data_IF_887554047005
#
_entry.id   IF_887554047005
#
_cell.length_a   1.000
_cell.length_b   1.000
_cell.length_c   1.000
_cell.angle_alpha   90.00
_cell.angle_beta   90.00
_cell.angle_gamma   90.00
#
_symmetry.space_group_name_H-M   'P 1'
#
loop_
_entity.id
_entity.type
_entity.pdbx_description
1 polymer ?
#
# COMPACT_ATOMS: atom_id res chain seq x y z
N UNK A 1 26.81 48.42 44.25
CA UNK A 1 26.60 47.67 42.87
C UNK A 1 27.41 46.53 42.45
N UNK A 2 26.54 45.86 42.90
CA UNK A 2 26.81 44.21 42.63
C UNK A 2 26.54 43.49 41.28
N UNK A 3 27.82 43.49 40.82
CA UNK A 3 28.02 42.69 39.21
C UNK A 3 28.47 41.68 39.44
N UNK A 4 27.57 40.48 39.71
CA UNK A 4 27.70 39.09 39.65
C UNK A 4 28.28 38.41 38.50
N UNK A 5 29.70 37.87 38.23
CA UNK A 5 30.11 37.05 37.18
C UNK A 5 29.02 36.21 36.95
N UNK A 6 28.96 36.26 36.09
CA UNK A 6 27.71 34.60 35.94
C UNK A 6 28.80 34.00 34.50
N UNK A 7 29.34 33.04 35.68
CA UNK A 7 30.09 31.94 34.97
C UNK A 7 29.56 31.01 34.05
N UNK A 8 29.87 30.93 32.78
CA UNK A 8 29.55 30.18 31.51
C UNK A 8 30.72 28.86 31.88
N UNK A 9 30.07 27.99 32.45
CA UNK A 9 30.74 26.69 32.54
C UNK A 9 30.70 25.37 30.92
N UNK A 10 31.02 26.15 29.75
CA UNK A 10 31.17 25.15 28.23
C UNK A 10 31.08 23.70 28.13
N UNK A 11 30.43 22.97 27.98
CA UNK A 11 30.50 21.42 27.80
C UNK A 11 31.59 21.29 27.03
N UNK A 12 32.15 20.29 27.38
CA UNK A 12 33.04 19.69 26.41
C UNK A 12 32.96 19.50 25.20
N UNK A 13 33.58 19.52 24.10
CA UNK A 13 32.56 19.15 22.51
C UNK A 13 32.17 17.78 22.46
N UNK A 14 33.18 16.75 23.35
CA UNK A 14 33.12 15.28 23.54
C UNK A 14 31.69 14.70 24.52
N UNK A 15 31.19 15.79 25.20
CA UNK A 15 29.68 15.35 25.56
C UNK A 15 28.60 16.15 25.27
N UNK A 16 28.67 17.04 23.74
CA UNK A 16 27.77 17.58 23.30
C UNK A 16 27.68 16.37 21.97
N UNK A 17 28.35 15.86 21.87
CA UNK A 17 28.53 14.59 20.62
C UNK A 17 27.71 13.41 21.63
N UNK A 18 28.54 13.14 22.59
CA UNK A 18 27.35 11.85 22.81
C UNK A 18 25.85 12.05 23.32
N UNK A 19 25.72 12.97 23.82
CA UNK A 19 23.89 13.70 23.91
C UNK A 19 23.24 13.77 22.43
N UNK A 20 24.48 14.35 21.42
CA UNK A 20 23.56 14.27 20.06
C UNK A 20 23.53 12.51 19.91
N UNK A 21 24.44 12.01 19.65
CA UNK A 21 24.70 10.59 19.37
C UNK A 21 23.22 9.80 19.86
N UNK A 22 22.83 10.32 21.34
CA UNK A 22 21.86 9.43 21.63
C UNK A 22 20.82 9.77 21.81
N UNK A 23 20.48 11.15 21.30
CA UNK A 23 19.11 11.75 21.19
C UNK A 23 19.24 11.24 19.75
N UNK A 24 19.45 10.89 18.45
CA UNK A 24 19.15 10.86 17.16
C UNK A 24 18.24 9.20 16.94
N UNK A 25 18.16 8.19 17.40
CA UNK A 25 17.64 6.95 17.66
C UNK A 25 16.09 7.21 18.34
N UNK A 26 16.12 7.94 19.52
CA UNK A 26 14.96 8.15 20.21
C UNK A 26 14.05 9.20 19.21
N UNK A 27 14.55 10.29 18.72
CA UNK A 27 13.84 11.33 17.45
C UNK A 27 13.46 10.77 16.62
N UNK A 28 14.17 9.66 16.62
CA UNK A 28 13.76 8.84 15.00
C UNK A 28 12.49 7.96 15.21
N UNK A 29 12.25 7.04 16.58
CA UNK A 29 11.52 6.67 17.01
C UNK A 29 9.97 7.45 17.45
N UNK A 30 10.03 8.58 17.95
CA UNK A 30 9.07 9.86 18.04
C UNK A 30 8.15 10.35 16.61
N UNK A 31 9.71 10.49 15.49
CA UNK A 31 8.50 10.95 14.37
C UNK A 31 8.19 9.58 13.48
N UNK A 32 8.57 8.75 13.25
CA UNK A 32 8.36 7.36 12.96
C UNK A 32 7.14 6.57 13.45
N UNK A 33 6.88 6.89 14.97
CA UNK A 33 5.87 6.55 15.51
C UNK A 33 4.52 7.52 15.04
N UNK A 34 4.66 8.75 15.12
CA UNK A 34 3.80 9.59 14.97
C UNK A 34 3.20 9.80 13.22
N UNK A 35 4.44 9.36 12.37
CA UNK A 35 4.12 9.22 10.90
C UNK A 35 3.24 7.86 10.59
N UNK A 36 3.16 6.98 11.16
CA UNK A 36 2.37 5.46 11.56
C UNK A 36 0.98 6.01 12.01
N UNK A 37 1.24 6.48 13.01
CA UNK A 37 -0.30 6.88 13.64
C UNK A 37 -1.41 8.38 12.78
N UNK A 38 -0.58 8.99 12.35
CA UNK A 38 -0.98 9.86 11.04
C UNK A 38 -1.31 8.93 9.60
N UNK A 39 -1.02 8.28 9.64
CA UNK A 39 -0.92 6.75 8.39
C UNK A 39 -1.37 5.80 8.45
N UNK A 40 -2.34 5.21 9.46
CA UNK A 40 -2.64 3.92 9.83
C UNK A 40 -3.09 2.92 9.40
N UNK A 41 -4.26 3.26 8.83
CA UNK A 41 -4.23 2.65 7.17
C UNK A 41 -3.74 2.30 6.86
N UNK A 42 -2.28 3.08 6.12
CA UNK A 42 -1.84 2.69 5.08
C UNK A 42 -0.26 1.57 5.74
N UNK A 43 -0.19 1.96 7.44
CA UNK A 43 0.67 0.77 8.20
C UNK A 43 -0.20 -0.45 8.21
N UNK A 44 -1.20 -0.67 8.66
CA UNK A 44 -1.82 -1.72 8.47
C UNK A 44 -1.90 -2.38 6.77
N UNK A 45 -1.91 -2.17 5.87
CA UNK A 45 -2.26 -2.63 4.55
C UNK A 45 -1.04 -2.89 4.20
N UNK A 46 -0.12 -2.60 4.94
CA UNK A 46 1.45 -2.43 4.91
C UNK A 46 1.88 -4.15 5.74
N UNK A 47 1.51 -4.02 6.60
CA UNK A 47 1.60 -5.50 7.62
C UNK A 47 0.79 -6.76 7.29
N UNK A 48 -0.49 -6.24 6.39
CA UNK A 48 -0.99 -7.56 6.00
C UNK A 48 -0.18 -8.29 4.85
N UNK A 49 0.49 -7.74 4.26
CA UNK A 49 1.09 -8.12 3.20
C UNK A 49 2.48 -8.94 4.01
N UNK A 50 2.65 -8.89 5.12
CA UNK A 50 3.90 -10.01 5.56
C UNK A 50 3.71 -11.25 6.40
N UNK A 51 4.48 -12.53 6.14
CA UNK A 51 4.17 -13.75 6.12
C UNK A 51 4.17 -14.03 8.34
N UNK A 52 5.03 -13.06 8.48
CA UNK A 52 4.78 -13.23 10.49
C UNK A 52 3.31 -12.73 10.77
N UNK A 53 2.45 -11.93 9.83
CA UNK A 53 1.28 -11.61 10.68
C UNK A 53 -0.25 -11.98 10.40
N UNK A 54 -0.51 -13.06 10.87
CA UNK A 54 -2.03 -13.60 10.39
C UNK A 54 -3.15 -12.56 9.98
N UNK A 55 -3.45 -13.14 9.11
CA UNK A 55 -5.11 -12.07 7.86
C UNK A 55 -5.57 -11.44 9.33
N UNK A 56 -5.88 -10.28 9.15
CA UNK A 56 -6.55 -9.53 10.15
C UNK A 56 -6.24 -9.06 11.31
N UNK A 57 -5.25 -9.80 11.87
CA UNK A 57 -4.31 -9.23 12.79
C UNK A 57 -3.53 -7.91 12.68
N UNK A 58 -3.78 -7.53 11.67
CA UNK A 58 -2.80 -6.03 11.59
C UNK A 58 -3.50 -4.84 11.69
N UNK A 59 -4.98 -4.85 11.45
CA UNK A 59 -5.61 -3.72 12.67
C UNK A 59 -5.51 -3.54 13.67
N UNK A 60 -5.38 -4.52 14.64
CA UNK A 60 -4.54 -4.44 16.02
C UNK A 60 -3.57 -4.31 16.37
N UNK A 61 -2.61 -4.74 15.51
CA UNK A 61 -1.20 -4.81 15.68
C UNK A 61 -0.60 -3.40 15.60
N UNK A 62 -0.61 -3.23 14.43
CA UNK A 62 -0.61 -2.05 13.36
C UNK A 62 -0.21 -0.47 14.69
N UNK A 63 -1.74 -0.07 15.43
CA UNK A 63 -1.38 1.05 16.55
C UNK A 63 -1.24 0.68 17.35
N UNK A 64 -1.22 -0.40 18.08
CA UNK A 64 -0.40 -0.52 18.93
C UNK A 64 1.65 -0.53 18.87
N UNK A 65 2.06 -1.05 18.02
CA UNK A 65 3.10 -0.92 17.66
C UNK A 65 3.73 0.76 17.36
N UNK A 66 2.74 1.63 16.54
CA UNK A 66 2.88 2.70 16.07
C UNK A 66 3.09 3.45 17.72
N UNK A 67 1.71 3.36 18.37
CA UNK A 67 2.24 4.13 19.95
C UNK A 67 2.93 3.65 20.68
N UNK A 68 3.56 2.92 21.02
CA UNK A 68 4.90 2.10 21.30
C UNK A 68 5.80 2.52 20.87
N UNK A 69 6.08 3.00 20.08
CA UNK A 69 7.41 3.81 19.17
C UNK A 69 7.16 5.01 19.47
N UNK A 70 6.20 5.69 19.56
CA UNK A 70 6.13 7.18 19.57
C UNK A 70 6.27 7.49 21.28
N UNK A 71 5.20 6.26 22.09
CA UNK A 71 5.77 7.05 23.50
C UNK A 71 7.50 6.48 24.26
N UNK A 72 8.22 5.38 23.52
CA UNK A 72 9.44 5.27 23.84
C UNK A 72 10.32 6.12 23.32
N UNK A 73 10.32 6.43 22.11
CA UNK A 73 10.95 7.88 21.87
C UNK A 73 10.61 9.33 22.42
N UNK A 74 9.59 9.47 23.08
CA UNK A 74 8.83 10.59 23.69
C UNK A 74 9.25 10.44 25.35
N UNK A 75 9.22 9.47 25.68
CA UNK A 75 10.12 9.26 27.23
C UNK A 75 11.27 9.85 27.48
N UNK A 76 12.35 9.47 26.25
CA UNK A 76 13.42 9.85 26.46
C UNK A 76 13.70 11.46 26.47
N UNK A 77 13.01 12.09 26.06
CA UNK A 77 12.75 13.56 26.22
C UNK A 77 12.16 13.78 27.00
N UNK A 78 10.94 13.67 27.73
CA UNK A 78 10.00 13.75 28.74
C UNK A 78 11.04 13.46 30.44
N UNK A 79 11.58 11.91 30.28
CA UNK A 79 11.44 11.60 31.65
C UNK A 79 13.33 11.61 31.83
N UNK A 80 13.69 12.61 30.83
CA UNK A 80 15.57 12.44 30.67
C UNK A 80 16.48 11.60 30.55
N UNK A 81 17.13 11.43 29.03
CA UNK A 81 18.50 10.73 28.92
C UNK A 81 18.53 9.46 29.31
N UNK A 82 17.56 8.40 29.92
CA UNK A 82 17.69 7.24 30.69
C UNK A 82 18.11 5.92 30.01
N UNK A 83 19.48 5.46 30.38
CA UNK A 83 19.92 4.32 29.69
C UNK A 83 19.15 3.58 29.74
N UNK A 84 17.61 3.35 30.56
CA UNK A 84 16.68 2.34 30.03
C UNK A 84 16.47 2.22 28.82
N UNK A 85 15.67 3.50 28.64
CA UNK A 85 15.07 3.83 27.44
C UNK A 85 15.98 3.45 26.23
N UNK A 86 17.01 4.10 26.05
CA UNK A 86 18.46 3.85 25.43
C UNK A 86 18.53 1.97 24.93
N UNK A 87 18.48 1.11 26.31
CA UNK A 87 18.31 0.14 26.13
C UNK A 87 17.20 -0.56 25.28
N UNK A 88 15.94 -0.12 25.31
CA UNK A 88 14.77 -0.34 24.86
C UNK A 88 14.87 -0.02 23.45
N UNK A 89 15.15 1.20 23.28
CA UNK A 89 15.44 1.41 21.76
C UNK A 89 16.35 0.97 20.99
N UNK A 90 17.53 0.13 21.28
CA UNK A 90 18.31 -0.89 20.74
C UNK A 90 18.04 -2.35 20.84
N UNK A 91 17.24 -2.32 21.84
CA UNK A 91 16.23 -3.97 21.79
C UNK A 91 15.45 -4.05 20.57
N UNK A 92 14.39 -2.91 20.85
CA UNK A 92 13.33 -2.40 19.54
C UNK A 92 13.64 -2.66 18.33
N UNK A 93 15.35 -2.03 17.95
CA UNK A 93 15.85 -2.10 16.64
C UNK A 93 16.14 -3.46 16.52
N UNK A 94 16.74 -4.21 17.27
CA UNK A 94 17.28 -5.49 17.24
C UNK A 94 16.33 -6.77 16.67
N UNK A 95 15.22 -6.23 17.32
CA UNK A 95 13.81 -6.82 16.98
C UNK A 95 13.32 -6.22 15.67
N UNK A 96 12.98 -5.61 15.34
CA UNK A 96 12.83 -5.08 14.10
C UNK A 96 14.09 -5.50 13.14
N UNK A 97 14.82 -5.33 12.93
CA UNK A 97 16.37 -6.23 12.00
C UNK A 97 16.06 -7.83 11.94
N UNK A 98 15.85 -8.16 13.04
CA UNK A 98 15.81 -10.00 13.59
C UNK A 98 14.13 -10.11 12.03
N UNK A 99 13.10 -9.22 13.00
CA UNK A 99 11.85 -9.72 12.01
C UNK A 99 11.97 -9.19 10.39
N UNK A 100 12.49 -8.23 9.99
CA UNK A 100 12.76 -7.87 8.52
C UNK A 100 13.69 -8.95 8.00
N UNK A 101 14.63 -9.36 8.44
CA UNK A 101 15.99 -10.24 8.11
C UNK A 101 14.46 -11.71 7.84
N UNK A 102 14.34 -11.75 8.97
CA UNK A 102 13.26 -13.40 8.66
C UNK A 102 12.46 -12.72 7.97
N UNK A 103 11.98 -11.69 7.42
CA UNK A 103 10.91 -11.28 5.98
C UNK A 103 11.24 -12.06 5.20
N UNK A 104 12.65 -11.25 4.68
CA UNK A 104 13.41 -10.99 3.99
C UNK A 104 14.12 -12.55 3.19
N UNK A 105 13.90 -13.59 4.09
CA UNK A 105 14.16 -14.74 3.85
C UNK A 105 13.51 -15.96 3.29
N UNK A 106 12.39 -16.11 4.24
CA UNK A 106 10.83 -16.62 4.00
C UNK A 106 10.40 -15.98 3.04
N UNK A 107 10.05 -14.39 2.06
CA UNK A 107 9.43 -13.86 1.31
C UNK A 107 10.14 -14.34 -0.03
N UNK A 108 10.22 -15.35 -0.75
CA UNK A 108 10.63 -16.03 -1.88
C UNK A 108 9.86 -15.53 -2.90
N UNK A 109 10.59 -15.13 -3.71
CA UNK A 109 9.67 -14.73 -4.83
C UNK A 109 8.63 -15.44 -5.51
N UNK A 110 7.57 -15.45 -6.07
CA UNK A 110 6.39 -16.04 -6.77
C UNK A 110 6.78 -16.95 -7.74
N UNK A 111 6.38 -18.20 -7.70
CA UNK A 111 6.96 -18.43 -8.70
C UNK A 111 5.70 -18.47 -9.47
N UNK A 112 4.86 -17.99 -9.82
CA UNK A 112 3.60 -18.08 -10.55
C UNK A 112 3.91 -16.79 -11.78
N UNK A 113 3.64 -17.06 -13.11
CA UNK A 113 4.13 -15.98 -14.53
C UNK A 113 3.62 -14.90 -13.77
N UNK A 114 3.22 -14.51 -13.10
CA UNK A 114 2.41 -13.00 -12.24
C UNK A 114 2.85 -12.40 -12.25
N UNK A 115 3.86 -11.63 -13.66
CA UNK A 115 4.42 -9.95 -13.47
C UNK A 115 3.75 -9.11 -12.40
N UNK A 116 2.28 -9.18 -11.55
CA UNK A 116 1.28 -7.89 -11.41
C UNK A 116 2.28 -8.25 -9.63
N UNK A 117 1.95 -9.59 -9.57
CA UNK A 117 2.81 -10.02 -7.79
C UNK A 117 4.16 -9.98 -8.11
N UNK A 118 4.75 -10.28 -9.28
CA UNK A 118 6.48 -10.22 -9.33
C UNK A 118 6.53 -8.94 -8.69
N UNK A 119 5.92 -7.94 -9.56
CA UNK A 119 6.28 -6.32 -9.56
C UNK A 119 6.07 -5.82 -8.19
N UNK A 120 5.01 -6.02 -7.03
CA UNK A 120 4.74 -6.23 -5.73
C UNK A 120 6.10 -6.28 -5.25
N UNK A 121 6.00 -7.86 -4.99
CA UNK A 121 7.48 -8.26 -4.55
C UNK A 121 8.44 -7.63 -4.50
N UNK A 122 9.20 -7.06 -5.92
CA UNK A 122 9.86 -6.24 -6.71
C UNK A 122 10.13 -5.04 -5.56
N UNK A 123 8.68 -4.52 -5.22
CA UNK A 123 8.82 -3.24 -4.31
C UNK A 123 9.16 -3.49 -2.53
N UNK A 124 8.28 -4.36 -2.57
CA UNK A 124 8.74 -4.90 -1.12
C UNK A 124 10.44 -4.99 -1.23
N UNK A 125 10.89 -5.88 -1.91
CA UNK A 125 12.48 -6.46 -1.59
C UNK A 125 13.11 -5.32 -1.56
N UNK A 126 12.98 -4.16 -2.76
CA UNK A 126 13.57 -2.73 -2.59
C UNK A 126 13.28 -1.87 -1.67
N UNK A 127 12.22 -2.00 -0.72
CA UNK A 127 11.97 -1.54 0.54
C UNK A 127 12.24 -2.02 1.85
N UNK A 128 12.28 -3.24 2.22
CA UNK A 128 13.83 -4.32 3.01
C UNK A 128 14.86 -3.75 2.96
N UNK A 129 15.45 -3.77 1.97
CA UNK A 129 16.74 -2.93 1.48
C UNK A 129 17.17 -1.88 1.63
N UNK A 130 16.38 -1.57 1.76
CA UNK A 130 16.88 0.32 2.77
C UNK A 130 16.42 0.18 3.83
N UNK A 131 15.54 -0.47 4.29
CA UNK A 131 15.15 -0.36 6.05
C UNK A 131 16.40 -1.49 6.99
N UNK A 132 16.93 -2.13 6.45
CA UNK A 132 17.62 -2.86 7.29
C UNK A 132 19.36 -1.88 7.50
N UNK A 133 19.63 -1.95 6.37
CA UNK A 133 20.52 -0.90 6.84
C UNK A 133 20.66 0.56 7.40
N UNK A 134 19.56 1.03 7.67
CA UNK A 134 19.50 2.43 7.89
C UNK A 134 19.64 2.09 9.76
N UNK A 135 18.56 0.64 9.74
CA UNK A 135 18.52 0.30 11.52
C UNK A 135 19.40 -0.45 11.94
N UNK A 136 20.74 -0.77 11.30
CA UNK A 136 21.50 -1.06 11.41
C UNK A 136 22.62 0.26 11.75
N UNK A 137 22.18 1.39 10.88
CA UNK A 137 23.04 2.64 11.17
C UNK A 137 23.21 3.08 12.84
N UNK A 138 21.31 3.20 12.87
CA UNK A 138 20.94 3.52 14.21
C UNK A 138 21.60 3.14 14.83
N UNK A 139 21.61 1.77 15.31
CA UNK A 139 22.19 0.84 16.05
C UNK A 139 23.76 1.84 16.73
N UNK A 140 24.62 1.58 15.35
CA UNK A 140 25.79 2.09 15.58
C UNK A 140 25.87 3.64 16.18
N UNK A 141 25.25 4.41 15.78
CA UNK A 141 24.93 5.63 15.99
C UNK A 141 24.57 5.36 17.14
N UNK A 142 23.71 5.06 17.89
CA UNK A 142 23.36 4.46 19.62
C UNK A 142 24.64 3.90 20.60
N UNK A 143 24.92 2.99 19.93
CA UNK A 143 25.88 2.35 20.66
C UNK A 143 27.62 3.41 20.87
N UNK A 144 27.82 4.05 19.86
CA UNK A 144 28.69 5.10 20.14
C UNK A 144 28.74 6.23 20.69
N UNK A 145 27.32 6.59 20.73
CA UNK A 145 26.80 7.63 22.01
C UNK A 145 26.99 6.96 23.08
N UNK A 146 26.55 6.38 23.33
CA UNK A 146 26.47 5.38 24.73
C UNK A 146 27.85 4.90 25.00
N UNK A 147 28.74 4.30 24.13
CA UNK A 147 30.09 3.84 24.39
C UNK A 147 31.23 5.25 24.70
N UNK A 148 30.79 6.19 24.24
CA UNK A 148 31.80 7.53 24.02
C UNK A 148 31.24 8.12 25.55
N UNK A 149 29.83 8.28 26.16
CA UNK A 149 29.41 8.51 27.80
C UNK A 149 29.97 7.95 28.57
N UNK A 150 29.78 6.73 28.16
CA UNK A 150 30.82 5.48 29.33
C UNK A 150 32.36 5.85 29.67
N UNK A 151 33.12 5.95 28.21
CA UNK A 151 34.41 6.54 28.28
C UNK A 151 34.81 7.70 29.19
N UNK A 152 33.68 9.03 28.68
CA UNK A 152 34.16 10.16 29.47
C UNK A 152 33.29 9.93 30.95
N UNK A 153 32.64 9.11 31.44
CA UNK A 153 32.30 8.62 32.85
C UNK A 153 33.84 8.21 33.61
N UNK A 154 34.46 7.10 32.68
CA UNK A 154 35.16 6.39 33.57
C UNK A 154 36.38 7.48 33.43
N UNK A 155 37.14 8.46 32.21
CA UNK A 155 38.16 9.58 32.01
C UNK A 155 38.22 10.30 34.03
N UNK A 156 36.74 10.31 34.11
CA UNK A 156 36.13 11.81 35.13
C UNK A 156 36.31 10.80 36.23
N UNK A 157 36.08 9.49 36.50
CA UNK A 157 36.66 9.14 38.09
C UNK A 157 38.09 8.16 38.05
N UNK A 158 39.02 8.38 36.88
CA UNK A 158 39.87 8.15 36.89
C UNK A 158 41.51 8.72 37.47
N UNK A 159 40.98 10.29 37.44
CA UNK A 159 41.92 11.44 38.03
C UNK A 159 41.34 11.20 39.28
N UNK A 160 41.10 10.47 39.70
CA UNK A 160 41.35 10.35 41.44
C UNK A 160 41.94 9.27 42.36
N UNK A 161 42.95 8.37 41.26
CA UNK A 161 43.57 7.38 41.69
C UNK A 161 45.10 7.71 41.80
N UNK A 162 45.46 8.38 42.67
CA UNK A 162 46.85 8.14 43.38
C UNK A 162 47.42 9.51 44.70
N UNK A 163 46.50 9.35 45.79
CA UNK A 163 47.46 9.43 46.89
C UNK A 163 47.02 8.88 48.28
N UNK A 164 47.29 7.91 48.71
CA UNK A 164 46.95 7.33 49.69
C UNK A 164 47.88 7.88 51.01
N UNK A 165 46.58 8.28 51.94
CA UNK A 165 47.46 9.45 53.05
C UNK A 165 45.99 8.29 53.86
N UNK A 166 46.51 7.88 54.85
CA UNK A 166 45.66 7.07 56.47
C UNK A 166 46.31 7.58 57.60
N UNK A 167 46.15 7.68 58.68
CA UNK A 167 44.83 8.60 59.45
C UNK A 167 45.53 9.41 60.28
N UNK A 168 45.38 10.70 60.68
CA UNK A 168 45.49 11.61 61.80
C UNK A 168 44.41 12.29 62.45
N UNK A 169 44.21 12.16 63.28
CA UNK A 169 42.53 13.12 64.41
C UNK A 169 43.35 13.74 64.48
N UNK A 170 41.75 15.19 64.73
CA UNK A 170 41.59 16.16 65.24
C UNK A 170 40.74 16.95 65.07
N UNK A 171 39.70 17.43 65.79
CA UNK A 171 38.72 17.64 65.54
C UNK A 171 38.53 19.54 64.52
N UNK A 172 37.81 19.74 64.18
CA UNK A 172 37.35 21.21 63.99
C UNK A 172 35.86 21.34 63.15
N UNK A 173 35.03 21.90 63.45
CA UNK A 173 33.75 22.20 62.37
C UNK A 173 34.33 23.19 61.46
N UNK A 174 34.19 23.20 59.84
CA UNK A 174 33.87 24.64 59.40
C UNK A 174 33.06 23.96 58.12
N UNK A 175 31.64 24.46 58.25
CA UNK A 175 30.59 25.10 56.94
C UNK A 175 31.09 25.23 55.49
N UNK A 176 30.46 24.67 54.75
CA UNK A 176 30.04 24.70 53.85
C UNK A 176 31.40 25.34 52.09
N UNK A 177 31.46 24.21 51.50
CA UNK A 177 31.05 24.73 50.54
C UNK A 177 31.03 23.85 49.54
N UNK A 178 29.48 23.18 48.78
CA UNK A 178 29.64 22.33 47.93
C UNK A 178 29.22 23.22 47.03
N UNK A 179 30.79 22.31 46.28
CA UNK A 179 31.07 22.87 44.62
C UNK A 179 29.90 22.47 43.61
N UNK A 180 28.80 23.48 43.72
CA UNK A 180 27.43 23.59 43.15
C UNK A 180 28.01 23.82 41.20
N UNK A 181 28.22 22.00 40.74
CA UNK A 181 28.39 21.60 39.61
C UNK A 181 27.30 22.65 38.98
N UNK A 182 27.86 23.27 38.24
CA UNK A 182 27.43 24.88 36.94
C UNK A 182 26.84 24.11 36.04
N UNK A 183 25.52 23.39 35.93
CA UNK A 183 25.65 22.96 34.49
C UNK A 183 25.47 23.86 33.61
N UNK A 184 25.49 23.16 32.61
CA UNK A 184 25.45 24.37 31.29
C UNK A 184 24.81 23.88 30.42
N UNK A 185 23.56 24.70 30.49
CA UNK A 185 22.20 24.64 29.02
C UNK A 185 22.99 25.13 27.48
N UNK A 186 22.68 24.29 27.08
CA UNK A 186 22.70 24.31 25.17
C UNK A 186 22.01 25.73 25.24
N UNK A 187 22.09 26.69 24.36
CA UNK A 187 20.87 27.96 23.86
C UNK A 187 19.40 26.95 23.55
N UNK A 188 18.28 27.39 23.67
CA UNK A 188 17.05 26.87 22.84
C UNK A 188 17.12 26.83 21.79
N UNK A 189 18.10 27.75 20.78
CA UNK A 189 18.19 28.20 19.73
C UNK A 189 18.87 26.84 18.49
N UNK A 190 19.36 26.07 19.64
CA UNK A 190 20.71 25.63 19.18
C UNK A 190 20.09 23.83 18.80
N UNK A 191 19.58 23.41 20.27
CA UNK A 191 18.63 22.61 20.10
C UNK A 191 17.35 22.39 18.95
N UNK A 192 17.01 23.56 19.14
CA UNK A 192 15.48 24.00 18.23
C UNK A 192 16.16 23.76 16.68
N UNK A 193 16.78 24.23 16.56
CA UNK A 193 17.53 24.73 14.94
C UNK A 193 17.63 23.14 14.21
N UNK A 194 18.39 22.01 15.27
CA UNK A 194 18.01 20.74 15.30
C UNK A 194 16.78 19.95 14.89
N UNK A 195 16.46 20.01 15.59
CA UNK A 195 14.54 19.41 15.47
C UNK A 195 14.42 20.33 14.82
N UNK A 196 14.19 21.11 14.77
CA UNK A 196 13.48 22.40 12.70
C UNK A 196 14.11 21.32 11.79
N UNK A 197 15.68 21.15 11.46
CA UNK A 197 15.80 20.88 10.83
C UNK A 197 15.48 19.50 10.21
N UNK A 198 15.92 18.52 11.17
CA UNK A 198 15.23 16.84 11.23
C UNK A 198 13.92 16.79 10.81
N UNK A 199 13.00 17.42 11.48
CA UNK A 199 11.37 17.83 11.10
C UNK A 199 11.60 18.13 10.05
N UNK A 200 11.33 19.35 9.18
CA UNK A 200 11.87 19.60 7.93
C UNK A 200 12.14 18.53 6.96
N UNK A 201 13.26 17.68 7.19
CA UNK A 201 13.55 16.47 6.71
C UNK A 201 12.53 15.11 6.65
N UNK A 202 11.97 15.37 7.68
CA UNK A 202 10.83 14.10 7.90
C UNK A 202 10.14 14.60 7.17
N UNK A 203 9.39 15.76 7.43
CA UNK A 203 8.37 16.04 6.61
C UNK A 203 8.08 16.43 5.33
N UNK A 204 9.29 16.76 4.31
CA UNK A 204 9.40 16.37 3.03
C UNK A 204 9.69 14.82 2.76
N UNK A 205 10.01 13.70 3.47
CA UNK A 205 10.06 12.43 3.06
C UNK A 205 8.90 11.71 3.44
N UNK A 206 8.26 11.49 4.56
CA UNK A 206 7.31 11.18 4.87
C UNK A 206 5.81 11.23 3.91
N UNK A 207 5.48 12.32 3.25
CA UNK A 207 4.35 12.45 1.82
C UNK A 207 4.96 11.59 0.93
N UNK A 208 5.86 11.66 0.57
CA UNK A 208 6.70 10.78 -0.49
C UNK A 208 6.69 9.21 0.07
N UNK A 209 6.69 8.95 0.47
CA UNK A 209 6.57 7.21 0.67
C UNK A 209 4.67 6.91 0.51
N UNK A 210 3.86 7.82 0.66
CA UNK A 210 2.07 7.14 0.26
C UNK A 210 2.43 7.06 -1.13
N UNK A 211 2.89 7.85 -1.69
CA UNK A 211 2.94 8.63 -3.10
C UNK A 211 3.50 7.55 -4.19
N UNK A 212 4.61 6.80 -3.33
CA UNK A 212 5.83 5.85 -3.48
C UNK A 212 4.60 4.22 -3.97
N UNK A 213 3.94 4.26 -2.69
CA UNK A 213 2.94 2.82 -2.60
C UNK A 213 2.09 2.66 -3.55
N UNK A 214 1.27 4.09 -3.32
CA UNK A 214 0.29 4.14 -5.03
C UNK A 214 0.58 4.21 -5.97
N UNK A 215 1.90 4.20 -6.43
CA UNK A 215 2.60 4.53 -8.01
C UNK A 215 2.48 3.09 -7.92
N UNK A 216 3.42 2.54 -7.02
CA UNK A 216 3.64 0.74 -6.83
C UNK A 216 2.60 -0.11 -7.09
N UNK A 217 0.81 -0.49 -6.54
CA UNK A 217 0.04 -0.51 -6.99
C UNK A 217 -0.43 -0.05 -8.13
N UNK A 218 -0.60 0.97 -8.66
CA UNK A 218 -0.47 0.79 -9.86
C UNK A 218 0.46 0.10 -11.01
N UNK A 219 1.26 0.45 -10.67
CA UNK A 219 2.65 -0.65 -11.79
C UNK A 219 2.09 -1.73 -11.54
N UNK A 220 1.20 -2.47 -10.42
CA UNK A 220 1.02 -3.61 -10.64
C UNK A 220 0.00 -4.26 -11.13
N UNK A 221 -1.07 -3.49 -10.86
CA UNK A 221 -2.38 -3.21 -11.67
C UNK A 221 -2.29 -2.96 -13.17
N UNK A 222 -1.80 -1.98 -13.65
CA UNK A 222 -1.28 -2.42 -14.83
C UNK A 222 -0.88 -3.41 -15.59
N UNK A 223 0.80 -3.80 -15.10
CA UNK A 223 1.06 -5.10 -15.03
C UNK A 223 0.24 -6.47 -15.31
N UNK A 224 -1.16 -6.56 -13.92
CA UNK A 224 -1.62 -7.51 -14.17
C UNK A 224 -2.82 -7.47 -15.14
N UNK A 225 -3.43 -6.30 -15.21
CA UNK A 225 -3.98 -5.82 -16.75
C UNK A 225 -3.85 -6.21 -18.04
N UNK A 226 -2.35 -5.75 -17.85
CA UNK A 226 -2.05 -6.74 -19.49
C UNK A 226 -2.15 -7.91 -19.76
N UNK A 227 -1.73 -8.66 -18.69
CA UNK A 227 -1.17 -9.91 -18.30
C UNK A 227 -3.05 -10.78 -19.17
N UNK A 228 -3.80 -10.41 -18.21
CA UNK A 228 -5.10 -10.74 -18.89
C UNK A 228 -5.37 -10.85 -20.05
N UNK A 229 -5.06 -9.53 -20.41
CA UNK A 229 -5.81 -8.77 -21.73
C UNK A 229 -5.03 -9.39 -22.97
N UNK A 230 -3.33 -9.52 -22.66
CA UNK A 230 -2.75 -10.67 -23.35
C UNK A 230 -3.24 -12.07 -23.79
N UNK A 231 -4.13 -12.87 -22.74
CA UNK A 231 -4.21 -14.01 -22.40
C UNK A 231 -5.76 -13.74 -23.59
N UNK A 232 -6.46 -12.40 -23.29
CA UNK A 232 -7.87 -12.87 -23.95
C UNK A 232 -7.39 -12.90 -25.43
N UNK A 233 -6.22 -12.06 -25.78
CA UNK A 233 -5.56 -11.84 -27.54
C UNK A 233 -5.16 -13.23 -27.86
N UNK A 234 -4.80 -13.90 -26.56
CA UNK A 234 -4.28 -15.22 -27.29
C UNK A 234 -5.53 -15.81 -27.31
N UNK A 235 -6.76 -16.40 -26.49
CA UNK A 235 -7.70 -16.73 -26.65
C UNK A 235 -8.47 -16.57 -27.62
N UNK A 236 -8.45 -14.91 -28.50
CA UNK A 236 -9.09 -14.50 -29.76
C UNK A 236 -7.77 -15.53 -31.11
N UNK A 237 -6.70 -15.28 -30.61
CA UNK A 237 -5.99 -16.49 -31.51
C UNK A 237 -6.47 -17.55 -31.87
N UNK A 238 -6.68 -18.62 -31.17
CA UNK A 238 -6.80 -19.93 -30.96
C UNK A 238 -8.20 -19.71 -31.35
N UNK A 239 -9.27 -19.08 -30.81
CA UNK A 239 -10.52 -19.40 -31.29
C UNK A 239 -10.96 -18.46 -32.30
N UNK A 240 -10.73 -18.45 -33.45
CA UNK A 240 -10.71 -17.60 -35.15
C UNK A 240 -11.35 -16.19 -35.08
N UNK A 241 -10.37 -15.42 -33.95
CA UNK A 241 -10.56 -14.04 -33.59
C UNK A 241 -12.19 -13.65 -33.29
N UNK A 242 -12.11 -14.44 -31.98
CA UNK A 242 -13.66 -14.49 -31.47
C UNK A 242 -13.29 -14.34 -30.11
N UNK A 243 -13.35 -12.65 -29.49
CA UNK A 243 -13.31 -12.70 -28.37
C UNK A 243 -14.34 -13.80 -27.21
N UNK A 244 -13.79 -13.90 -25.68
CA UNK A 244 -13.90 -15.27 -24.75
C UNK A 244 -15.90 -14.87 -25.06
N UNK A 245 -16.51 -15.78 -24.55
CA UNK A 245 -17.85 -16.20 -25.33
C UNK A 245 -19.14 -17.01 -24.49
N UNK A 246 -19.42 -17.06 -23.63
CA UNK A 246 -20.68 -18.53 -23.18
C UNK A 246 -21.11 -18.45 -23.95
N UNK A 247 -21.42 -19.61 -24.72
CA UNK A 247 -22.38 -19.68 -25.52
C UNK A 247 -23.86 -19.88 -25.18
N UNK A 248 -23.82 -20.31 -23.47
CA UNK A 248 -25.30 -20.97 -22.94
C UNK A 248 -25.87 -20.14 -21.97
N UNK A 249 -25.96 -19.20 -22.30
CA UNK A 249 -26.41 -17.65 -21.01
C UNK A 249 -27.63 -17.67 -21.57
N UNK A 250 -28.71 -18.04 -22.47
CA UNK A 250 -29.66 -17.95 -22.63
C UNK A 250 -31.04 -17.69 -21.82
N UNK A 251 -31.86 -16.58 -22.40
CA UNK A 251 -32.86 -16.26 -21.24
C UNK A 251 -33.95 -17.63 -20.51
N UNK A 252 -33.73 -18.62 -21.57
CA UNK A 252 -34.67 -19.65 -20.86
C UNK A 252 -33.23 -20.96 -21.13
N UNK A 253 -32.23 -21.24 -21.05
CA UNK A 253 -31.35 -22.39 -20.76
C UNK A 253 -31.77 -23.04 -19.31
N UNK A 254 -32.61 -24.05 -19.25
CA UNK A 254 -32.88 -24.28 -18.07
C UNK A 254 -31.94 -25.65 -17.94
N UNK A 255 -31.36 -25.76 -16.44
CA UNK A 255 -31.23 -24.75 -15.92
C UNK A 255 -29.83 -23.58 -16.09
N UNK A 256 -30.42 -22.48 -15.92
CA UNK A 256 -29.34 -21.04 -15.34
C UNK A 256 -28.20 -22.11 -15.48
N UNK A 257 -26.90 -21.24 -16.24
CA UNK A 257 -25.50 -21.55 -15.06
C UNK A 257 -25.82 -21.50 -13.53
N UNK A 258 -26.18 -22.14 -12.79
CA UNK A 258 -25.89 -22.50 -11.34
C UNK A 258 -24.52 -22.71 -11.12
N UNK A 259 -24.19 -21.77 -11.13
CA UNK A 259 -23.08 -21.29 -10.17
C UNK A 259 -23.39 -21.72 -8.60
N UNK A 260 -22.68 -23.29 -8.37
CA UNK A 260 -22.99 -23.32 -7.26
C UNK A 260 -21.72 -23.20 -5.95
N UNK A 261 -21.62 -21.78 -5.78
CA UNK A 261 -20.85 -21.82 -4.30
C UNK A 261 -21.81 -22.02 -3.05
N UNK A 262 -20.89 -22.80 -2.47
CA UNK A 262 -21.38 -23.00 -1.34
C UNK A 262 -20.46 -21.85 -0.22
N UNK A 263 -21.73 -21.09 0.45
CA UNK A 263 -23.31 -21.87 0.89
C UNK A 263 -24.14 -20.30 0.46
N UNK A 264 -25.14 -20.41 0.76
CA UNK A 264 -26.57 -21.43 -0.05
C UNK A 264 -27.27 -19.61 -0.71
N UNK A 265 -26.30 -19.37 -1.78
CA UNK A 265 -27.62 -18.27 -3.01
C UNK A 265 -27.35 -19.07 -3.99
N UNK A 266 -28.67 -19.71 -4.67
CA UNK A 266 -28.72 -20.43 -6.10
C UNK A 266 -29.02 -18.50 -6.97
N UNK A 267 -27.69 -18.07 -7.49
CA UNK A 267 -27.97 -16.57 -7.81
C UNK A 267 -28.82 -17.28 -9.31
N UNK A 268 -29.55 -16.78 -9.52
CA UNK A 268 -30.10 -16.93 -11.03
C UNK A 268 -29.77 -16.72 -12.00
N UNK A 269 -28.86 -16.94 -12.87
CA UNK A 269 -28.09 -16.52 -13.90
C UNK A 269 -29.19 -15.97 -14.99
N UNK A 270 -29.75 -15.18 -14.95
CA UNK A 270 -30.73 -14.85 -15.56
C UNK A 270 -30.76 -13.87 -16.93
N UNK A 271 -29.49 -12.76 -16.77
CA UNK A 271 -28.88 -12.08 -17.53
C UNK A 271 -27.50 -12.43 -18.23
N UNK A 272 -27.33 -12.43 -19.71
CA UNK A 272 -26.43 -12.78 -21.03
C UNK A 272 -25.00 -12.05 -20.33
N UNK A 273 -25.26 -10.50 -19.67
CA UNK A 273 -23.89 -10.01 -19.51
C UNK A 273 -23.28 -10.39 -18.27
N UNK A 274 -24.10 -11.01 -17.68
CA UNK A 274 -23.29 -11.61 -16.16
C UNK A 274 -21.70 -12.02 -16.60
N UNK A 275 -21.40 -12.65 -17.87
CA UNK A 275 -20.51 -13.31 -18.21
C UNK A 275 -19.40 -12.14 -18.27
N UNK A 276 -19.49 -10.85 -17.99
CA UNK A 276 -18.73 -9.93 -17.46
C UNK A 276 -17.59 -10.22 -16.27
N UNK A 277 -18.46 -10.85 -15.76
CA UNK A 277 -17.50 -10.77 -13.83
C UNK A 277 -17.22 -12.18 -13.80
N UNK A 278 -17.73 -13.89 -14.84
CA UNK A 278 -17.18 -14.32 -14.86
C UNK A 278 -16.27 -15.10 -16.26
N UNK A 279 -15.66 -13.85 -16.99
CA UNK A 279 -14.73 -14.56 -17.56
C UNK A 279 -13.53 -15.18 -17.55
N UNK A 280 -13.11 -15.22 -16.02
CA UNK A 280 -12.36 -15.69 -15.10
C UNK A 280 -12.58 -16.97 -15.36
N UNK A 281 -13.82 -17.58 -14.59
CA UNK A 281 -14.39 -19.11 -15.19
C UNK A 281 -14.02 -19.76 -16.81
N UNK A 282 -14.59 -18.91 -17.53
CA UNK A 282 -15.02 -19.28 -18.80
C UNK A 282 -13.42 -19.97 -19.46
N UNK A 283 -12.07 -19.01 -18.98
CA UNK A 283 -10.67 -19.18 -19.04
C UNK A 283 -10.17 -19.96 -18.52
N UNK A 284 -10.78 -20.72 -17.15
CA UNK A 284 -9.83 -21.48 -16.85
C UNK A 284 -9.12 -22.51 -16.95
N UNK A 285 -9.55 -23.31 -17.61
CA UNK A 285 -9.52 -25.21 -17.53
C UNK A 285 -8.55 -24.80 -19.32
N UNK A 286 -8.22 -23.82 -20.24
CA UNK A 286 -7.36 -23.55 -20.83
C UNK A 286 -6.18 -22.64 -21.01
N UNK A 287 -6.14 -21.56 -19.85
CA UNK A 287 -5.62 -20.47 -19.94
C UNK A 287 -4.93 -20.25 -18.20
N UNK A 288 -5.50 -20.86 -17.49
CA UNK A 288 -5.26 -20.43 -16.06
C UNK A 288 -5.13 -21.93 -15.13
N UNK A 289 -4.73 -23.26 -15.93
CA UNK A 289 -5.50 -24.49 -15.49
C UNK A 289 -5.75 -24.82 -14.08
N UNK A 290 -7.48 -24.55 -15.04
CA UNK A 290 -8.31 -24.97 -14.03
C UNK A 290 -8.93 -24.27 -13.07
N UNK A 291 -7.75 -22.77 -12.38
CA UNK A 291 -7.94 -22.53 -11.48
C UNK A 291 -8.51 -20.55 -11.56
N UNK A 292 -9.88 -20.52 -11.27
CA UNK A 292 -10.64 -19.54 -11.39
C UNK A 292 -11.21 -18.78 -10.72
N UNK A 293 -10.31 -19.12 -8.90
CA UNK A 293 -10.20 -18.17 -7.79
C UNK A 293 -8.91 -17.96 -7.36
N UNK A 294 -8.88 -17.00 -6.89
CA UNK A 294 -7.62 -16.95 -5.93
C UNK A 294 -6.91 -15.65 -6.75
N UNK A 295 -5.87 -14.70 -6.09
CA UNK A 295 -5.37 -13.71 -6.12
C UNK A 295 -4.77 -13.29 -7.37
N UNK A 296 -4.71 -14.14 -8.57
CA UNK A 296 -4.53 -14.02 -9.80
C UNK A 296 -5.23 -13.27 -10.48
N UNK A 297 -6.57 -13.67 -9.83
CA UNK A 297 -7.79 -12.16 -10.37
C UNK A 297 -8.16 -10.77 -9.51
N UNK A 298 -7.41 -11.10 -9.03
CA UNK A 298 -7.20 -9.37 -7.98
C UNK A 298 -6.05 -8.60 -8.34
N UNK A 299 -6.22 -7.21 -8.23
CA UNK A 299 -5.51 -6.13 -8.48
C UNK A 299 -5.02 -5.83 -7.07
N UNK A 300 -5.48 -5.25 -6.48
CA UNK A 300 -5.57 -4.59 -4.79
C UNK A 300 -5.76 -5.57 -3.86
N UNK A 301 -6.61 -6.15 -3.60
CA UNK A 301 -6.72 -6.87 -2.28
C UNK A 301 -6.04 -7.91 -2.39
N UNK A 302 -5.33 -9.09 -1.45
CA UNK A 302 -5.67 -10.59 -1.21
C UNK A 302 -6.91 -11.21 -0.87
N UNK A 303 -7.31 -11.23 -1.62
CA UNK A 303 -9.03 -12.13 -1.23
C UNK A 303 -8.82 -13.54 -1.97
N UNK A 304 -8.78 -14.69 -1.64
CA UNK A 304 -8.39 -15.87 -1.63
C UNK A 304 -9.56 -16.69 -1.94
N UNK A 305 -10.53 -15.83 -1.47
CA UNK A 305 -11.45 -16.44 -1.67
C UNK A 305 -12.97 -15.51 -2.43
N UNK A 306 -12.44 -14.58 -3.26
CA UNK A 306 -13.12 -13.67 -3.97
C UNK A 306 -13.65 -14.52 -5.51
N UNK A 307 -14.91 -15.13 -4.99
CA UNK A 307 -15.10 -15.41 -7.10
C UNK A 307 -15.40 -14.50 -7.97
N UNK A 308 -15.69 -13.51 -7.82
CA UNK A 308 -15.67 -12.65 -8.90
C UNK A 308 -13.94 -12.05 -9.42
N UNK A 309 -13.71 -11.89 -10.19
CA UNK A 309 -12.49 -11.00 -10.90
C UNK A 309 -12.59 -9.32 -10.47
N UNK A 310 -11.66 -8.52 -10.35
CA UNK A 310 -11.77 -7.36 -9.73
C UNK A 310 -11.80 -6.76 -10.81
N UNK A 311 -11.20 -7.14 -12.30
CA UNK A 311 -11.47 -6.86 -13.64
C UNK A 311 -12.44 -7.26 -14.17
N UNK A 312 -13.15 -6.27 -14.93
CA UNK A 312 -14.27 -6.21 -15.72
C UNK A 312 -14.46 -6.66 -16.93
N UNK A 313 -14.75 -8.14 -17.99
CA UNK A 313 -15.12 -7.77 -18.65
C UNK A 313 -15.82 -6.91 -19.87
N UNK A 314 -15.47 -5.98 -21.11
CA UNK A 314 -16.36 -5.33 -21.53
C UNK A 314 -17.59 -6.07 -22.31
N UNK A 315 -18.56 -5.65 -21.46
CA UNK A 315 -19.95 -5.94 -22.40
C UNK A 315 -20.02 -5.79 -23.76
N UNK A 316 -19.67 -4.67 -24.45
CA UNK A 316 -19.65 -4.09 -25.51
C UNK A 316 -19.13 -5.39 -26.45
N UNK A 317 -18.67 -6.52 -26.25
CA UNK A 317 -17.52 -7.54 -26.68
C UNK A 317 -18.69 -8.88 -26.52
N UNK A 318 -19.68 -8.77 -25.79
CA UNK A 318 -20.42 -9.87 -25.86
C UNK A 318 -22.05 -9.59 -26.76
N UNK A 319 -22.12 -8.52 -27.41
CA UNK A 319 -23.05 -8.73 -28.24
C UNK A 319 -23.19 -7.77 -29.47
N UNK A 320 -23.09 -8.30 -30.20
CA UNK A 320 -23.04 -7.76 -31.77
C UNK A 320 -23.25 -6.23 -31.57
N UNK A 321 -21.98 -5.09 -32.86
CA UNK A 321 -22.51 -4.00 -32.59
C UNK A 321 -23.57 -3.11 -33.02
N UNK A 322 -24.46 -4.22 -33.78
CA UNK A 322 -25.74 -3.50 -33.55
C UNK A 322 -26.60 -3.67 -32.65
N UNK A 323 -26.07 -4.24 -31.65
CA UNK A 323 -26.97 -4.19 -30.45
C UNK A 323 -26.67 -3.04 -29.46
N UNK A 324 -25.92 -2.69 -29.68
CA UNK A 324 -25.34 -1.23 -28.75
C UNK A 324 -26.01 -0.30 -29.53
N UNK A 325 -26.83 -0.32 -30.41
CA UNK A 325 -27.20 1.18 -31.08
C UNK A 325 -28.95 0.98 -31.08
N UNK A 326 -29.70 2.03 -29.84
CA UNK A 326 -31.11 1.68 -29.98
C UNK A 326 -31.94 1.78 -31.72
N UNK A 327 -31.41 2.49 -32.41
CA UNK A 327 -31.99 2.40 -33.70
C UNK A 327 -31.81 0.80 -34.43
N UNK A 328 -30.87 0.23 -33.97
CA UNK A 328 -30.33 -1.21 -34.85
C UNK A 328 -30.47 -2.32 -33.92
N UNK A 329 -31.17 -2.29 -32.69
CA UNK A 329 -30.98 -3.10 -31.27
C UNK A 329 -32.32 -4.23 -31.73
N UNK A 330 -32.06 -5.37 -31.92
CA UNK A 330 -33.22 -6.43 -31.73
C UNK A 330 -33.71 -7.38 -30.97
N UNK A 331 -32.40 -7.53 -30.04
CA UNK A 331 -32.60 -7.90 -28.38
C UNK A 331 -31.69 -9.05 -28.85
N UNK A 332 -32.09 -10.60 -28.12
CA UNK A 332 -30.92 -11.80 -27.82
C UNK A 332 -30.32 -12.53 -29.20
N UNK A 333 -31.11 -11.53 -30.57
CA UNK A 333 -30.59 -12.93 -31.68
C UNK A 333 -29.51 -11.87 -32.07
N UNK A 334 -28.49 -10.79 -30.90
CA UNK A 334 -27.79 -10.06 -31.53
C UNK A 334 -27.07 -11.04 -30.43
N UNK A 335 -27.03 -11.11 -29.68
CA UNK A 335 -26.23 -12.09 -28.46
C UNK A 335 -24.98 -12.97 -28.76
N UNK A 336 -23.79 -12.82 -29.50
CA UNK A 336 -22.69 -13.73 -29.65
C UNK A 336 -21.23 -12.89 -28.96
N UNK A 337 -20.57 -13.38 -29.26
CA UNK A 337 -19.00 -13.50 -29.64
C UNK A 337 -18.93 -12.22 -30.57
N UNK A 338 -18.01 -11.27 -30.08
CA UNK A 338 -17.23 -10.25 -31.13
C UNK A 338 -16.19 -10.41 -31.69
N UNK A 339 -15.94 -10.45 -33.30
CA UNK A 339 -14.58 -11.12 -33.61
C UNK A 339 -13.22 -9.60 -33.19
N UNK A 340 -12.28 -9.81 -33.62
CA UNK A 340 -11.55 -8.72 -32.99
C UNK A 340 -11.09 -8.01 -34.27
N UNK A 341 -11.78 -8.26 -35.25
CA UNK A 341 -11.80 -8.14 -37.00
C UNK A 341 -12.99 -6.91 -36.90
N UNK A 342 -13.84 -7.03 -35.83
CA UNK A 342 -15.57 -5.87 -35.91
C UNK A 342 -14.88 -5.10 -35.09
N UNK A 343 -13.67 -5.04 -34.35
CA UNK A 343 -13.00 -3.95 -33.53
C UNK A 343 -12.61 -2.87 -34.45
N UNK A 344 -13.13 -1.29 -34.92
CA UNK A 344 -12.59 -0.43 -35.11
C UNK A 344 -11.59 0.22 -34.76
N UNK A 345 -11.97 0.45 -33.58
CA UNK A 345 -10.93 1.19 -32.44
C UNK A 345 -10.24 0.36 -31.78
N UNK A 346 -9.05 -0.57 -32.12
CA UNK A 346 -8.24 -1.33 -30.59
C UNK A 346 -7.65 -0.60 -29.93
N UNK A 347 -7.22 0.34 -30.23
CA UNK A 347 -6.25 1.49 -28.79
C UNK A 347 -6.98 1.99 -28.19
N UNK A 348 -8.52 2.23 -28.42
CA UNK A 348 -9.57 3.05 -27.85
C UNK A 348 -10.78 2.33 -27.27
N UNK A 349 -10.59 0.98 -27.37
CA UNK A 349 -11.68 -0.30 -26.72
C UNK A 349 -11.21 -0.91 -25.59
N UNK A 350 -11.85 -1.05 -24.90
CA UNK A 350 -11.39 -1.98 -23.81
C UNK A 350 -11.65 -3.42 -23.96
N UNK A 351 -10.70 -3.86 -23.64
CA UNK A 351 -11.03 -5.77 -22.91
C UNK A 351 -11.64 -6.04 -21.80
N UNK A 352 -10.32 -5.57 -20.94
CA UNK A 352 -10.91 -5.41 -19.73
C UNK A 352 -10.39 -3.77 -18.62
N UNK A 353 -10.85 -3.68 -17.81
CA UNK A 353 -10.85 -2.59 -16.59
C UNK A 353 -11.30 -2.86 -15.20
N UNK A 354 -10.45 -2.30 -14.37
CA UNK A 354 -10.82 -2.27 -12.97
C UNK A 354 -12.13 -1.34 -12.64
N UNK A 355 -12.69 -1.84 -11.60
CA UNK A 355 -13.94 -1.41 -11.13
C UNK A 355 -13.89 -0.46 -9.77
N UNK A 356 -12.24 -0.51 -8.95
CA UNK A 356 -11.78 -0.29 -8.00
C UNK A 356 -12.81 0.95 -7.40
N UNK A 357 -13.38 0.71 -6.20
CA UNK A 357 -14.05 1.21 -5.68
C UNK A 357 -12.99 1.59 -4.28
N UNK A 358 -12.83 2.87 -3.89
CA UNK A 358 -11.85 3.02 -2.57
C UNK A 358 -12.74 2.58 -1.32
N UNK A 359 -12.09 1.82 -0.75
CA UNK A 359 -12.23 1.03 0.76
C UNK A 359 -13.49 2.16 1.48
N UNK A 360 -13.27 2.95 1.06
CA UNK A 360 -13.96 4.29 2.11
C UNK A 360 -15.40 4.32 1.58
N UNK A 361 -15.67 3.80 0.86
CA UNK A 361 -17.02 3.90 -0.13
C UNK A 361 -17.95 2.52 0.26
N UNK A 362 -18.91 2.38 2.03
CA UNK A 362 -19.61 0.87 1.08
C UNK A 362 -20.49 0.50 0.26
N UNK A 363 -19.92 -0.86 -0.42
CA UNK A 363 -20.80 -1.22 -1.27
C UNK A 363 -22.42 -0.79 -1.57
N UNK A 364 -23.34 -0.47 -0.41
CA UNK A 364 -24.60 0.26 -0.79
C UNK A 364 -24.86 1.47 -1.79
N UNK A 365 -24.08 2.45 -1.38
CA UNK A 365 -23.48 3.09 -2.18
C UNK A 365 -23.28 3.62 -3.34
N UNK A 366 -23.42 2.41 -4.44
CA UNK A 366 -22.64 1.90 -5.86
C UNK A 366 -23.86 2.93 -6.73
N UNK A 367 -24.83 3.44 -6.15
CA UNK A 367 -25.76 3.87 -7.42
C UNK A 367 -25.60 5.87 -7.77
N UNK A 368 -24.54 6.58 -7.27
CA UNK A 368 -24.36 7.62 -7.23
C UNK A 368 -22.93 8.16 -7.65
N UNK A 369 -22.33 7.14 -8.27
CA UNK A 369 -20.36 7.56 -7.96
C UNK A 369 -19.80 7.72 -9.23
N UNK A 370 -20.83 7.62 -10.10
CA UNK A 370 -20.07 8.29 -11.59
C UNK A 370 -20.07 9.47 -11.54
N UNK A 371 -20.89 10.33 -11.27
CA UNK A 371 -20.71 11.71 -11.97
C UNK A 371 -19.56 12.61 -11.24
N UNK A 372 -18.84 11.97 -10.30
CA UNK A 372 -17.94 12.47 -9.34
C UNK A 372 -16.41 11.24 -8.97
N UNK A 373 -15.98 10.26 -10.47
CA UNK A 373 -14.93 10.02 -10.07
C UNK A 373 -13.76 11.18 -10.68
N UNK A 374 -13.12 11.22 -9.47
CA UNK A 374 -11.33 12.12 -9.49
C UNK A 374 -10.44 10.94 -10.14
N UNK A 375 -10.74 9.66 -10.19
CA UNK A 375 -9.52 8.86 -10.36
C UNK A 375 -9.43 8.31 -11.94
N UNK A 376 -8.34 7.91 -12.30
CA UNK A 376 -7.83 7.36 -13.35
C UNK A 376 -8.47 5.74 -13.13
N UNK A 377 -9.29 5.05 -14.45
CA UNK A 377 -9.16 3.87 -14.47
C UNK A 377 -7.94 2.52 -15.18
N UNK A 378 -7.80 1.68 -14.42
CA UNK A 378 -6.73 0.88 -15.22
C UNK A 378 -7.40 -0.20 -16.44
N UNK A 379 -7.02 0.02 -17.52
CA UNK A 379 -7.80 -0.74 -18.57
C UNK A 379 -6.79 -1.27 -19.31
N UNK A 380 -7.38 -2.69 -19.96
CA UNK A 380 -7.38 -3.29 -21.18
C UNK A 380 -7.54 -3.16 -22.14
N UNK A 381 -6.60 -3.10 -23.29
CA UNK A 381 -7.03 -2.42 -24.31
C UNK A 381 -6.86 -3.48 -25.88
N UNK A 382 -7.45 -3.63 -26.79
CA UNK A 382 -7.93 -4.93 -27.93
C UNK A 382 -6.43 -4.42 -28.78
N UNK A 383 -5.66 -3.40 -28.50
CA UNK A 383 -4.26 -3.40 -29.03
C UNK A 383 -3.12 -4.05 -28.41
N UNK A 384 -3.85 -4.82 -27.33
CA UNK A 384 -2.73 -5.36 -25.90
C UNK A 384 -2.11 -4.79 -25.21
N UNK A 385 -2.34 -3.43 -25.70
CA UNK A 385 -1.84 -2.28 -24.15
C UNK A 385 -2.93 -1.70 -23.11
N UNK A 386 -2.05 -1.71 -22.02
CA UNK A 386 -2.81 -1.57 -20.50
C UNK A 386 -2.26 -0.04 -20.21
N UNK A 387 -3.38 0.73 -19.84
CA UNK A 387 -3.18 1.95 -19.14
C UNK A 387 -3.86 2.54 -18.01
N UNK A 388 -3.51 3.67 -17.64
CA UNK A 388 -5.03 4.43 -16.91
C UNK A 388 -5.71 5.59 -17.68
N UNK A 389 -6.49 5.61 -17.94
CA UNK A 389 -7.26 6.36 -18.55
C UNK A 389 -8.30 7.55 -17.84
N UNK A 390 -8.01 8.80 -17.77
CA UNK A 390 -8.65 9.55 -16.75
C UNK A 390 -10.20 9.71 -17.34
N UNK A 391 -10.86 10.08 -16.06
CA UNK A 391 -12.52 10.24 -16.52
C UNK A 391 -12.71 10.73 -17.70
N UNK A 392 -12.11 11.94 -17.85
CA UNK A 392 -12.76 13.39 -18.73
C UNK A 392 -12.23 12.45 -20.55
N UNK A 393 -11.91 11.78 -20.20
CA UNK A 393 -10.95 10.89 -21.41
C UNK A 393 -12.14 9.66 -22.04
N UNK A 394 -13.67 9.69 -21.02
CA UNK A 394 -13.75 8.78 -21.31
C UNK A 394 -14.89 8.96 -22.35
N UNK A 395 -15.60 8.30 -23.64
CA UNK A 395 -16.89 8.64 -24.19
C UNK A 395 -17.91 8.80 -23.48
N UNK A 396 -19.05 9.10 -23.85
CA UNK A 396 -20.28 9.23 -23.40
C UNK A 396 -21.09 7.44 -23.44
N UNK A 397 -20.95 7.23 -21.74
CA UNK A 397 -21.57 5.67 -21.67
C UNK A 397 -22.46 5.10 -22.43
N UNK A 398 -22.97 4.09 -22.68
CA UNK A 398 -24.14 4.18 -23.62
C UNK A 398 -25.21 3.13 -22.18
N UNK A 399 -26.52 4.05 -21.96
CA UNK A 399 -27.25 3.37 -21.15
C UNK A 399 -28.00 2.33 -22.07
N UNK A 400 -28.74 0.96 -21.22
CA UNK A 400 -30.08 0.43 -21.25
C UNK A 400 -29.64 -0.27 -22.73
N UNK A 401 -30.09 -1.92 -22.37
CA UNK A 401 -30.03 -2.89 -22.73
C UNK A 401 -31.74 -2.84 -23.91
N UNK A 402 -32.54 -1.69 -23.84
CA UNK A 402 -33.62 -1.21 -23.84
C UNK A 402 -34.39 -2.25 -23.36
N UNK A 403 -35.74 -2.95 -23.80
CA UNK A 403 -36.52 -3.49 -22.67
C UNK A 403 -35.55 -5.19 -22.09
N UNK A 404 -34.51 -5.63 -22.56
CA UNK A 404 -34.26 -6.55 -22.26
C UNK A 404 -33.28 -6.72 -20.64
N UNK A 405 -33.09 -8.02 -19.83
CA UNK A 405 -32.90 -7.80 -18.78
C UNK A 405 -31.34 -7.87 -18.58
N UNK A 406 -30.74 -6.28 -18.38
CA UNK A 406 -29.60 -6.51 -17.68
C UNK A 406 -29.62 -7.21 -16.31
N UNK A 407 -28.09 -6.89 -15.92
CA UNK A 407 -27.68 -7.26 -14.63
C UNK A 407 -28.18 -6.36 -13.68
N UNK A 408 -28.85 -6.18 -12.74
CA UNK A 408 -29.34 -4.95 -12.26
C UNK A 408 -28.38 -4.23 -11.73
N UNK A 409 -26.96 -4.64 -11.26
CA UNK A 409 -26.02 -3.73 -10.58
C UNK A 409 -25.25 -3.46 -11.21
N UNK A 410 -25.12 -3.11 -12.55
CA UNK A 410 -23.94 -2.46 -13.35
C UNK A 410 -24.62 -1.59 -14.47
N UNK A 411 -25.95 -1.88 -14.51
CA UNK A 411 -27.08 -1.03 -15.69
C UNK A 411 -28.19 -0.36 -15.43
N UNK A 412 -27.97 0.10 -14.08
CA UNK A 412 -29.36 1.29 -13.71
C UNK A 412 -28.75 2.84 -14.57
N UNK A 413 -29.82 3.11 -14.67
CA UNK A 413 -29.28 4.79 -14.83
C UNK A 413 -28.08 5.73 -13.71
N UNK A 414 -27.21 5.98 -14.44
CA UNK A 414 -25.86 6.27 -13.34
C UNK A 414 -25.12 5.97 -12.69
N UNK A 415 -25.38 4.26 -13.30
CA UNK A 415 -23.73 3.31 -12.77
C UNK A 415 -23.69 2.58 -14.17
N UNK A 416 -23.78 2.72 -15.20
CA UNK A 416 -22.78 2.45 -16.24
C UNK A 416 -21.59 2.58 -16.13
N UNK A 417 -20.13 1.44 -15.84
CA UNK A 417 -19.40 1.93 -16.02
C UNK A 417 -18.25 2.43 -16.76
N UNK A 418 -17.79 2.99 -17.32
CA UNK A 418 -17.21 3.72 -19.05
C UNK A 418 -16.78 2.40 -19.01
N UNK A 419 -16.59 2.12 -20.79
CA UNK A 419 -16.47 1.01 -21.53
C UNK A 419 -16.95 -0.41 -21.11
N UNK A 420 -18.04 -0.50 -20.35
CA UNK A 420 -19.11 -1.39 -20.14
C UNK A 420 -20.14 -1.55 -21.23
N UNK A 421 -20.78 -0.82 -21.57
CA UNK A 421 -21.42 -0.06 -22.45
C UNK A 421 -21.41 0.96 -23.60
N UNK A 422 -20.80 0.79 -24.60
CA UNK A 422 -20.39 1.85 -26.14
C UNK A 422 -21.76 2.04 -26.67
N UNK A 423 -21.91 2.77 -27.36
CA UNK A 423 -22.74 3.30 -28.36
C UNK A 423 -21.74 2.23 -29.94
N UNK A 424 -22.20 1.74 -30.48
CA UNK A 424 -21.85 1.28 -31.59
C UNK A 424 -21.10 -0.13 -30.98
N UNK A 425 -20.97 -1.07 -29.67
CA UNK A 425 -20.49 -1.71 -29.47
C UNK A 425 -19.16 -1.40 -29.36
N UNK A 426 -18.39 -3.16 -30.24
CA UNK A 426 -16.91 -2.95 -30.59
C UNK A 426 -16.65 -2.22 -31.95
N UNK A 427 -17.87 -1.36 -32.54
CA UNK A 427 -17.15 -0.11 -33.48
C UNK A 427 -17.29 0.94 -33.17
N UNK A 428 -17.41 1.29 -31.80
CA UNK A 428 -17.86 2.42 -31.07
C UNK A 428 -16.04 2.51 -30.13
N UNK A 429 -15.78 3.56 -29.53
CA UNK A 429 -14.49 4.52 -28.56
C UNK A 429 -14.93 4.41 -27.48
N UNK A 430 -14.61 3.83 -26.39
CA UNK A 430 -14.51 3.82 -25.02
C UNK A 430 -13.96 5.26 -24.79
N UNK A 431 -12.41 5.22 -25.36
CA UNK A 431 -11.63 6.40 -24.85
C UNK A 431 -11.52 7.36 -26.04
N UNK A 432 -12.02 8.51 -25.54
CA UNK A 432 -11.98 9.85 -26.78
C UNK A 432 -10.87 10.51 -26.37
N UNK A 433 -10.72 11.40 -27.53
CA UNK A 433 -8.59 11.95 -27.48
C UNK A 433 -9.60 13.63 -27.18
#
# INVERSE_FOLDING_TARGET
>A
MIISQQSRNRFSPSQTLSWLLRSVCPLVFVVAGAAKLIALDEFVASLDNWVIIPEGFAGYVAPGIALFEFCIGGAWFLCGCSKRVELFCLGLLAVFIGAYSFESWYNVPPDCNCLGRLSQWVYHDAMLNKVIPRNIVLILVLVVGMGLQWWLAKRKYGDLGGICVSPAQSGEETSDRSSRRATHGFTLIETIVTIAVIGLVISIVVPSLKQFRKQAYRTAAISATKQHTTIFLAYANDFSNQFPFMLNVAPNSNPPIQVNTTPPASWPVESHFVQSYMWNVLLADSYYDGRFIGDDFSLYSNSDNDFWPELYYSCSLLASPEFWNPQTRTGPKQWRSVRTTEVRYPSKKAILFDDYVDDTVTYTQSSRLLAGRERPICMGLVDGSARYVAPDQFGQGYYGFGVWPGYPFLHTPGSSLPAQCTLDGARGRDIVD
#
